data_IF_084007942760
#
_entry.id   IF_084007942760
#
_cell.length_a   1.000
_cell.length_b   1.000
_cell.length_c   1.000
_cell.angle_alpha   90.00
_cell.angle_beta   90.00
_cell.angle_gamma   90.00
#
_symmetry.space_group_name_H-M   'P 1'
#
loop_
_entity.id
_entity.type
_entity.pdbx_description
1 polymer ?
#
# COMPACT_ATOMS: atom_id res chain seq x y z
N UNK A 1 29.11 -10.68 -7.47
CA UNK A 1 28.01 -9.60 -7.59
C UNK A 1 28.18 -8.57 -6.82
N UNK A 2 28.52 -7.61 -6.92
CA UNK A 2 28.82 -6.87 -5.86
C UNK A 2 27.81 -6.21 -4.82
N UNK A 3 27.91 -6.60 -4.09
CA UNK A 3 26.59 -6.16 -2.39
C UNK A 3 26.41 -4.34 -3.06
N UNK A 4 25.25 -4.37 -3.95
CA UNK A 4 25.10 -2.87 -4.20
C UNK A 4 23.99 -2.55 -2.70
N UNK A 5 25.01 -1.89 -2.13
CA UNK A 5 24.43 -1.35 -0.51
C UNK A 5 23.38 -0.44 -1.02
N UNK A 6 22.16 -0.83 -0.88
CA UNK A 6 21.10 -0.15 -0.67
C UNK A 6 21.16 0.64 0.23
N UNK A 7 20.80 1.62 0.31
CA UNK A 7 20.88 2.92 1.15
C UNK A 7 20.21 1.99 2.44
N UNK A 8 20.15 2.31 3.78
CA UNK A 8 19.52 2.24 4.97
C UNK A 8 18.12 2.90 4.79
N UNK A 9 17.10 2.04 4.79
CA UNK A 9 15.71 2.69 4.42
C UNK A 9 15.29 3.08 6.14
N UNK A 10 16.06 3.47 7.17
CA UNK A 10 15.99 4.14 8.01
C UNK A 10 16.42 5.38 7.98
N UNK A 11 17.14 5.82 7.12
CA UNK A 11 17.17 7.31 6.73
C UNK A 11 16.79 7.80 5.68
N UNK A 12 15.85 6.94 4.85
CA UNK A 12 14.53 7.65 3.97
C UNK A 12 13.13 7.96 4.77
N UNK A 13 13.14 9.43 4.52
CA UNK A 13 12.01 10.30 5.00
C UNK A 13 10.87 10.49 3.66
N UNK A 14 9.96 9.80 4.01
CA UNK A 14 8.69 10.24 3.25
C UNK A 14 7.65 10.91 3.76
N UNK A 15 7.05 12.12 2.66
CA UNK A 15 6.07 12.54 2.96
C UNK A 15 4.89 12.23 3.54
N UNK A 16 4.82 11.45 4.87
CA UNK A 16 3.78 10.87 5.66
C UNK A 16 3.09 11.63 5.89
N UNK A 17 1.74 11.79 6.07
CA UNK A 17 0.88 12.41 6.87
C UNK A 17 -0.38 11.84 7.44
N UNK A 18 -0.17 12.50 8.34
CA UNK A 18 -1.64 11.88 9.38
C UNK A 18 -1.97 12.97 10.25
N UNK A 19 -3.34 13.07 10.96
CA UNK A 19 -3.70 14.09 12.01
C UNK A 19 -3.28 13.77 13.32
N UNK A 20 -2.24 14.38 13.92
CA UNK A 20 -1.50 14.63 15.12
C UNK A 20 -2.67 14.53 16.33
N UNK A 21 -3.65 15.14 15.88
CA UNK A 21 -4.40 15.35 16.96
C UNK A 21 -5.41 13.67 17.52
N UNK A 22 -5.33 12.73 16.12
CA UNK A 22 -5.42 11.64 16.34
C UNK A 22 -5.00 10.65 16.18
N UNK A 23 -3.46 10.67 15.66
CA UNK A 23 -2.35 10.17 15.78
C UNK A 23 -1.47 10.51 16.39
N UNK A 24 -0.61 8.97 16.96
CA UNK A 24 0.80 9.07 17.21
C UNK A 24 1.84 8.61 16.90
N UNK A 25 2.56 9.07 15.87
CA UNK A 25 3.74 8.24 15.37
C UNK A 25 4.54 7.28 16.89
N UNK A 26 4.77 6.26 16.07
CA UNK A 26 5.83 5.12 17.13
C UNK A 26 6.74 5.57 16.89
N UNK A 27 7.92 5.57 18.17
CA UNK A 27 9.06 6.09 18.65
C UNK A 27 9.85 4.91 18.75
N UNK A 28 9.66 3.83 18.55
CA UNK A 28 10.16 2.45 18.90
C UNK A 28 11.27 2.00 17.73
N UNK A 29 11.14 2.70 16.70
CA UNK A 29 11.93 2.51 15.43
C UNK A 29 11.27 1.33 14.95
N UNK A 30 12.19 0.40 14.43
CA UNK A 30 11.09 -0.47 13.58
C UNK A 30 10.49 -1.49 14.37
N UNK A 31 9.02 -1.65 14.19
CA UNK A 31 8.41 -2.72 14.60
C UNK A 31 8.99 -4.40 14.29
N UNK A 32 9.12 -4.95 15.31
CA UNK A 32 9.03 -6.40 15.21
C UNK A 32 8.06 -7.28 13.98
N UNK A 33 8.94 -8.51 13.30
CA UNK A 33 7.94 -9.24 12.47
C UNK A 33 6.22 -9.53 12.68
N UNK A 34 6.36 -9.84 14.39
CA UNK A 34 5.04 -9.97 15.09
C UNK A 34 4.18 -9.13 14.71
N UNK A 35 4.63 -7.96 13.89
CA UNK A 35 3.58 -6.75 14.32
C UNK A 35 2.48 -7.13 13.14
N UNK A 36 2.82 -7.28 11.91
CA UNK A 36 2.23 -8.04 10.93
C UNK A 36 1.02 -9.24 10.98
N UNK A 37 0.90 -9.52 12.69
CA UNK A 37 0.16 -11.01 12.97
C UNK A 37 -1.45 -10.73 12.95
N UNK A 38 -1.17 -9.04 13.11
CA UNK A 38 -2.67 -8.14 13.50
C UNK A 38 -2.59 -7.27 12.69
N UNK A 39 -2.35 -7.46 11.74
CA UNK A 39 -2.34 -6.50 10.23
C UNK A 39 -2.79 -7.50 8.50
N UNK A 40 -3.15 -6.79 8.13
CA UNK A 40 -3.78 -6.72 6.70
C UNK A 40 -3.16 -6.12 5.37
N UNK A 41 -2.77 -6.57 4.33
CA UNK A 41 -2.55 -5.91 3.65
C UNK A 41 -3.26 -5.97 2.15
N UNK A 42 -4.77 -4.66 1.67
CA UNK A 42 -5.49 -4.79 1.00
C UNK A 42 -4.88 -4.23 -0.33
N UNK A 43 -4.94 -4.71 -2.23
CA UNK A 43 -4.65 -4.34 -3.10
C UNK A 43 -4.23 -5.43 -4.06
N UNK A 44 -3.71 -4.46 -5.02
CA UNK A 44 -3.37 -5.34 -6.59
C UNK A 44 -2.67 -6.10 -6.34
N UNK A 45 -1.31 -6.71 -7.51
CA UNK A 45 -0.24 -7.25 -7.86
C UNK A 45 1.05 -7.11 -6.91
N UNK A 46 0.98 -5.04 -7.04
CA UNK A 46 1.98 -4.76 -6.18
C UNK A 46 2.10 -5.34 -4.89
N UNK A 47 0.70 -5.40 -4.04
CA UNK A 47 0.67 -6.05 -2.66
C UNK A 47 0.69 -7.62 -2.62
N UNK A 48 0.59 -8.15 -3.51
CA UNK A 48 0.38 -9.64 -4.00
C UNK A 48 2.00 -10.06 -4.28
N UNK A 49 2.74 -8.95 -4.82
CA UNK A 49 4.23 -9.10 -4.87
C UNK A 49 4.88 -8.81 -3.43
N UNK A 50 4.60 -8.26 -2.28
CA UNK A 50 4.98 -8.14 -1.21
C UNK A 50 4.72 -9.51 -0.35
N UNK A 51 3.39 -9.47 -0.67
CA UNK A 51 3.16 -11.46 0.08
C UNK A 51 4.34 -12.31 -0.16
N UNK A 52 4.47 -12.58 -1.49
CA UNK A 52 5.38 -13.49 -2.10
C UNK A 52 6.67 -13.16 -1.51
N UNK A 53 7.10 -12.08 -1.49
CA UNK A 53 8.39 -12.01 -2.25
C UNK A 53 9.46 -10.69 -0.77
N UNK A 54 8.75 -10.46 0.03
CA UNK A 54 9.15 -9.35 1.31
C UNK A 54 9.81 -10.39 2.79
N UNK A 55 9.24 -11.93 2.39
CA UNK A 55 9.65 -12.67 3.94
C UNK A 55 9.05 -12.34 4.55
N UNK A 56 7.72 -11.63 4.89
CA UNK A 56 6.98 -11.47 6.47
C UNK A 56 6.42 -12.78 6.57
N UNK A 57 6.52 -13.89 7.40
CA UNK A 57 5.79 -14.73 8.26
C UNK A 57 4.75 -14.28 8.75
N UNK A 58 3.40 -15.36 8.03
CA UNK A 58 2.11 -14.98 8.47
C UNK A 58 1.58 -14.27 7.43
N UNK A 59 2.03 -13.29 6.08
CA UNK A 59 1.31 -12.66 5.86
C UNK A 59 -0.12 -12.56 5.88
N UNK A 60 -0.73 -11.14 5.81
CA UNK A 60 -1.85 -11.76 5.80
C UNK A 60 -2.61 -10.68 4.46
N UNK A 61 -2.93 -11.05 3.43
CA UNK A 61 -3.28 -10.26 2.00
C UNK A 61 -4.07 -10.68 1.56
N UNK A 62 -5.19 -9.90 1.34
CA UNK A 62 -6.50 -9.89 0.67
C UNK A 62 -6.46 -8.82 -0.84
N UNK A 63 -5.69 -9.47 -1.31
CA UNK A 63 -4.70 -9.08 -2.62
C UNK A 63 -4.84 -9.89 -3.95
N UNK A 64 -4.98 -9.36 -5.16
CA UNK A 64 -4.76 -9.96 -6.42
C UNK A 64 -4.33 -9.46 -7.58
N UNK A 65 -3.57 -10.14 -8.35
CA UNK A 65 -3.26 -9.59 -9.78
C UNK A 65 -4.62 -9.01 -10.50
N UNK A 66 -4.12 -7.53 -11.10
CA UNK A 66 -5.25 -6.81 -11.24
C UNK A 66 -6.34 -6.35 -11.06
N UNK A 67 -6.91 -6.50 -9.74
CA UNK A 67 -7.71 -6.14 -8.47
C UNK A 67 -7.72 -4.52 -8.28
N UNK A 68 -8.54 -4.44 -8.67
CA UNK A 68 -8.81 -2.65 -8.51
C UNK A 68 -10.10 -2.61 -7.56
N UNK A 69 -10.09 -1.06 -7.18
CA UNK A 69 -11.17 -0.54 -5.87
C UNK A 69 -12.20 -0.65 -6.51
N UNK A 70 -12.98 -0.47 -7.56
CA UNK A 70 -14.03 -0.99 -7.96
C UNK A 70 -14.63 -2.49 -7.61
N UNK A 71 -13.96 -3.06 -7.41
CA UNK A 71 -14.37 -4.37 -7.90
C UNK A 71 -14.62 -5.50 -6.30
N UNK A 72 -13.70 -4.84 -5.33
CA UNK A 72 -13.48 -5.13 -4.46
C UNK A 72 -15.05 -5.60 -3.66
N UNK A 73 -16.08 -5.95 -4.23
CA UNK A 73 -17.37 -6.15 -4.30
C UNK A 73 -17.99 -7.24 -4.82
N UNK A 74 -17.51 -7.62 -5.59
CA UNK A 74 -17.87 -7.86 -6.83
C UNK A 74 -16.87 -9.85 -7.37
N UNK A 75 -15.53 -9.16 -7.30
CA UNK A 75 -14.81 -10.50 -7.31
C UNK A 75 -14.18 -11.00 -6.52
N UNK A 76 -14.21 -12.25 -6.48
CA UNK A 76 -14.16 -13.61 -5.58
C UNK A 76 -12.36 -13.86 -5.56
N UNK A 77 -11.61 -13.02 -5.53
CA UNK A 77 -10.74 -13.23 -5.86
C UNK A 77 -9.39 -13.60 -4.71
N UNK A 78 -9.80 -13.03 -3.82
CA UNK A 78 -9.23 -13.04 -2.41
C UNK A 78 -8.84 -14.52 -1.52
N UNK A 79 -8.03 -14.61 -0.73
CA UNK A 79 -7.96 -15.95 -0.15
C UNK A 79 -7.89 -15.41 1.93
N UNK A 80 -9.06 -16.46 2.59
CA UNK A 80 -8.75 -15.76 4.06
C UNK A 80 -7.53 -17.31 4.68
N UNK A 81 -6.59 -16.87 5.40
CA UNK A 81 -5.99 -18.16 6.26
C UNK A 81 -6.51 -19.18 6.82
N UNK A 82 -6.30 -19.96 6.73
CA UNK A 82 -7.55 -21.18 7.23
C UNK A 82 -8.49 -21.74 6.77
N UNK A 83 -9.21 -20.58 5.87
CA UNK A 83 -10.60 -20.47 5.21
C UNK A 83 -10.30 -21.77 3.44
N UNK A 84 -10.91 -22.39 3.20
CA UNK A 84 -11.36 -23.06 2.02
C UNK A 84 -12.08 -22.13 1.01
N UNK A 85 -11.72 -21.51 -0.55
CA UNK A 85 -12.93 -20.92 -1.30
C UNK A 85 -11.64 -19.54 -1.34
N UNK A 86 -12.59 -18.84 -2.39
CA UNK A 86 -12.32 -17.30 -2.51
C UNK A 86 -13.36 -16.62 -2.21
N UNK A 87 -12.99 -15.42 -1.91
CA UNK A 87 -13.86 -14.38 -1.26
C UNK A 87 -13.88 -12.83 -2.18
N UNK A 88 -15.23 -12.04 -1.92
CA UNK A 88 -14.56 -10.92 -2.31
C UNK A 88 -14.16 -10.35 -1.25
N UNK A 89 -13.21 -8.79 -1.05
CA UNK A 89 -12.70 -8.24 -0.68
C UNK A 89 -13.49 -7.54 0.97
N UNK A 90 -14.65 -7.57 0.37
CA UNK A 90 -15.37 -7.13 1.72
C UNK A 90 -16.16 -8.69 2.53
N UNK A 91 -16.49 -9.63 2.09
CA UNK A 91 -16.52 -10.62 2.37
C UNK A 91 -15.55 -11.28 3.45
N UNK A 92 -13.98 -10.83 2.97
CA UNK A 92 -13.42 -11.37 3.86
C UNK A 92 -12.72 -10.39 5.15
N UNK A 93 -12.99 -8.98 4.81
CA UNK A 93 -13.18 -8.01 5.71
C UNK A 93 -14.24 -8.44 6.98
N UNK A 94 -15.43 -8.83 6.37
CA UNK A 94 -16.52 -8.99 7.30
C UNK A 94 -16.38 -10.83 8.14
N UNK A 95 -15.18 -11.55 7.69
CA UNK A 95 -14.56 -12.63 8.21
C UNK A 95 -13.51 -12.71 8.76
N UNK A 96 -13.05 -11.31 9.18
CA UNK A 96 -12.07 -11.26 9.77
C UNK A 96 -11.72 -10.10 11.08
N UNK A 97 -11.09 -10.31 11.76
CA UNK A 97 -10.39 -8.62 12.22
C UNK A 97 -9.40 -8.75 12.62
N UNK A 98 -8.60 -7.48 12.27
CA UNK A 98 -7.16 -6.64 12.42
C UNK A 98 -7.11 -5.83 12.63
N UNK A 99 -6.07 -5.21 13.17
CA UNK A 99 -5.74 -3.96 13.91
C UNK A 99 -5.68 -2.49 12.86
N UNK A 100 -4.80 -3.11 12.15
CA UNK A 100 -3.83 -2.58 11.13
C UNK A 100 -4.56 -2.67 9.52
N UNK A 101 -4.97 -2.30 9.05
CA UNK A 101 -5.47 -2.40 7.35
C UNK A 101 -4.69 -1.48 6.67
N UNK A 102 -3.22 -2.27 5.44
CA UNK A 102 -2.76 -1.29 4.69
C UNK A 102 -3.24 -1.04 3.29
N UNK A 103 -3.71 -0.34 2.37
CA UNK A 103 -4.58 0.36 1.33
C UNK A 103 -3.60 0.39 0.19
N UNK A 104 -2.93 -0.24 -0.63
CA UNK A 104 -2.34 -0.25 -1.77
C UNK A 104 -3.23 -0.63 -3.05
N UNK A 105 -3.73 0.49 -3.93
CA UNK A 105 -4.51 0.85 -4.98
C UNK A 105 -3.89 1.93 -6.08
N UNK A 106 -4.65 1.79 -7.51
CA UNK A 106 -4.19 2.76 -8.35
C UNK A 106 -3.43 2.54 -9.18
N UNK A 107 -2.53 1.54 -9.55
CA UNK A 107 -2.11 1.06 -10.76
C UNK A 107 -3.13 0.76 -11.76
N UNK A 108 -4.15 0.17 -11.48
CA UNK A 108 -4.75 -0.35 -12.19
C UNK A 108 -6.26 0.60 -12.65
N UNK A 109 -6.04 1.58 -12.03
CA UNK A 109 -7.00 2.82 -11.68
C UNK A 109 -6.08 4.03 -12.98
N UNK A 110 -4.81 4.11 -12.76
CA UNK A 110 -4.35 5.06 -13.51
C UNK A 110 -4.89 5.38 -15.01
N UNK A 111 -5.61 4.98 -15.85
CA UNK A 111 -6.13 4.99 -16.94
C UNK A 111 -7.74 5.12 -16.88
N UNK A 112 -8.29 5.32 -15.56
CA UNK A 112 -9.56 5.87 -15.76
C UNK A 112 -9.73 7.36 -15.65
N UNK A 113 -10.87 7.76 -16.59
CA UNK A 113 -10.89 9.66 -16.85
C UNK A 113 -10.72 10.23 -15.53
N UNK A 114 -11.62 9.76 -14.67
CA UNK A 114 -12.21 10.66 -13.64
C UNK A 114 -11.04 10.37 -12.12
N UNK A 115 -10.29 10.89 -11.47
CA UNK A 115 -9.64 10.32 -10.36
C UNK A 115 -10.55 10.60 -9.36
N UNK A 116 -11.77 11.53 -9.12
CA UNK A 116 -12.60 11.60 -8.17
C UNK A 116 -13.51 9.91 -8.23
N UNK A 117 -13.48 9.02 -8.98
CA UNK A 117 -14.36 8.04 -8.88
C UNK A 117 -13.25 7.59 -8.33
N UNK A 118 -11.79 7.18 -7.98
CA UNK A 118 -11.00 6.29 -7.43
C UNK A 118 -11.39 6.50 -6.31
N UNK A 119 -10.92 7.93 -5.94
CA UNK A 119 -11.28 8.68 -4.50
C UNK A 119 -12.37 7.77 -3.78
N UNK A 120 -13.34 8.18 -4.61
CA UNK A 120 -14.32 7.73 -3.87
C UNK A 120 -14.94 6.27 -3.19
N UNK A 121 -13.98 4.99 -4.57
CA UNK A 121 -14.33 4.05 -4.19
C UNK A 121 -13.35 3.59 -3.04
N UNK A 122 -12.26 4.41 -3.10
CA UNK A 122 -11.18 4.34 -1.92
C UNK A 122 -12.27 4.81 -0.59
N UNK A 123 -12.70 5.58 -0.52
CA UNK A 123 -13.50 6.56 0.82
C UNK A 123 -14.36 5.01 0.87
N UNK A 124 -15.16 4.43 -0.27
CA UNK A 124 -15.79 3.72 0.44
C UNK A 124 -15.40 2.53 0.92
N UNK A 125 -14.93 2.09 0.52
CA UNK A 125 -13.85 0.52 1.21
C UNK A 125 -12.76 0.85 3.22
N UNK A 126 -12.72 2.62 3.26
CA UNK A 126 -11.95 3.18 4.40
C UNK A 126 -13.54 2.40 5.31
N UNK A 127 -14.68 3.79 4.44
CA UNK A 127 -15.73 3.97 5.30
C UNK A 127 -16.11 1.94 5.79
N UNK A 128 -16.18 1.24 4.81
CA UNK A 128 -16.44 0.20 4.95
C UNK A 128 -15.45 -0.68 6.66
N UNK A 129 -14.32 -0.47 6.29
CA UNK A 129 -13.59 -1.26 7.26
C UNK A 129 -13.89 -0.41 8.63
N UNK A 130 -13.88 0.74 8.74
CA UNK A 130 -14.69 1.73 10.05
C UNK A 130 -15.55 1.10 10.30
N UNK A 131 -17.36 0.72 9.70
CA UNK A 131 -17.97 -0.03 9.81
C UNK A 131 -18.12 -0.95 10.42
N UNK A 132 -17.12 -2.24 10.22
CA UNK A 132 -16.70 -2.96 10.84
C UNK A 132 -16.00 -3.24 12.19
N UNK A 133 -14.47 -2.07 11.98
CA UNK A 133 -13.33 -1.90 13.16
C UNK A 133 -13.14 -0.72 13.15
N UNK A 134 -14.36 0.31 13.81
CA UNK A 134 -13.98 1.57 14.35
C UNK A 134 -12.80 1.78 14.97
N UNK A 135 -11.94 0.56 15.65
CA UNK A 135 -11.04 0.86 16.54
C UNK A 135 -9.77 0.82 15.44
N UNK A 136 -9.93 0.60 14.16
CA UNK A 136 -8.59 -0.15 13.34
C UNK A 136 -8.04 1.61 13.05
N UNK A 137 -6.29 0.80 12.55
CA UNK A 137 -5.78 2.29 11.98
C UNK A 137 -5.57 1.74 10.41
N UNK A 138 -6.11 2.50 9.38
CA UNK A 138 -6.12 2.26 8.52
C UNK A 138 -4.71 2.94 7.87
N UNK A 139 -4.15 2.46 7.21
CA UNK A 139 -3.21 3.13 5.95
C UNK A 139 -3.17 3.56 4.69
N UNK A 140 -3.28 4.13 4.07
CA UNK A 140 -3.33 4.57 2.66
C UNK A 140 -2.31 4.85 1.96
N UNK A 141 -1.48 4.15 1.28
CA UNK A 141 -0.20 3.63 1.03
C UNK A 141 0.09 4.69 -0.68
N UNK A 142 1.05 5.22 -0.92
CA UNK A 142 1.32 5.77 -2.03
C UNK A 142 1.22 4.73 -3.00
N UNK A 143 0.86 4.82 -4.32
CA UNK A 143 1.00 3.99 -5.71
C UNK A 143 2.52 4.28 -6.13
N UNK A 144 3.42 3.18 -5.95
CA UNK A 144 4.71 3.01 -6.33
C UNK A 144 5.45 3.49 -7.58
N UNK A 145 6.02 4.32 -8.05
CA UNK A 145 7.04 4.56 -9.45
C UNK A 145 7.02 3.18 -10.24
N UNK A 146 6.96 3.52 -11.38
CA UNK A 146 7.38 2.71 -12.32
C UNK A 146 8.27 3.43 -13.16
N UNK A 147 9.27 2.57 -13.36
CA UNK A 147 10.78 2.80 -14.62
C UNK A 147 11.09 3.78 -15.43
N UNK A 148 11.88 4.35 -15.62
CA UNK A 148 11.82 5.30 -16.59
C UNK A 148 11.41 4.62 -17.75
N UNK A 149 11.73 3.76 -18.37
CA UNK A 149 11.27 2.97 -19.54
C UNK A 149 9.92 2.79 -19.69
N UNK A 150 9.18 2.63 -18.84
CA UNK A 150 7.90 1.69 -18.42
C UNK A 150 6.90 3.41 -18.84
N UNK A 151 7.82 4.80 -18.14
CA UNK A 151 7.01 5.74 -18.02
C UNK A 151 6.76 6.55 -19.51
N UNK A 152 7.92 5.99 -19.84
CA UNK A 152 7.95 6.82 -21.60
C UNK A 152 7.14 5.86 -22.68
N UNK A 153 7.29 4.78 -22.35
CA UNK A 153 6.71 4.07 -23.48
C UNK A 153 4.95 3.56 -23.19
N UNK A 154 4.73 3.65 -22.12
CA UNK A 154 3.31 4.01 -21.90
C UNK A 154 2.52 5.36 -21.93
N UNK A 155 0.94 5.11 -22.40
CA UNK A 155 -0.18 6.16 -22.51
C UNK A 155 -0.76 6.23 -20.68
N UNK A 156 -0.38 5.14 -20.30
CA UNK A 156 -1.39 5.16 -19.20
C UNK A 156 -0.26 4.84 -17.57
N UNK A 157 0.38 4.65 -17.68
CA UNK A 157 2.04 4.25 -16.63
C UNK A 157 2.71 5.38 -16.31
N UNK A 158 2.52 6.42 -16.80
CA UNK A 158 3.10 7.76 -16.55
C UNK A 158 3.74 8.18 -15.19
N UNK A 159 4.62 8.66 -14.53
CA UNK A 159 5.17 9.14 -13.58
C UNK A 159 4.32 10.11 -13.25
N UNK A 160 3.93 11.27 -14.13
CA UNK A 160 2.57 12.40 -14.13
C UNK A 160 1.33 12.03 -13.67
N UNK A 161 0.90 10.45 -13.79
CA UNK A 161 -0.56 10.13 -13.78
C UNK A 161 -0.45 9.45 -12.61
N UNK A 162 0.76 9.11 -11.71
CA UNK A 162 1.20 8.31 -10.12
C UNK A 162 1.47 9.50 -9.97
N UNK A 163 2.09 10.50 -10.12
CA UNK A 163 1.80 11.44 -9.14
C UNK A 163 0.79 12.65 -9.04
N UNK A 164 -0.07 12.72 -9.73
CA UNK A 164 -1.43 12.90 -9.83
C UNK A 164 -2.68 12.07 -8.72
N UNK A 165 -2.66 10.91 -8.63
CA UNK A 165 -2.85 10.24 -7.74
C UNK A 165 -2.55 9.72 -6.67
N UNK A 166 -1.40 9.84 -6.30
CA UNK A 166 -0.71 10.15 -5.09
C UNK A 166 -1.14 11.71 -4.35
N UNK A 167 -1.37 12.74 -5.15
CA UNK A 167 -1.81 13.86 -4.88
C UNK A 167 -3.15 13.63 -4.35
N UNK A 168 -4.22 13.31 -5.05
CA UNK A 168 -5.26 12.77 -4.55
C UNK A 168 -5.46 11.72 -3.63
N UNK A 169 -4.80 10.82 -3.50
CA UNK A 169 -4.98 10.48 -1.69
C UNK A 169 -4.50 10.70 -0.59
N UNK A 170 -3.41 11.62 -0.76
CA UNK A 170 -2.96 12.52 0.21
C UNK A 170 -4.15 13.45 0.73
N UNK A 171 -4.49 14.64 -0.59
CA UNK A 171 -5.31 15.27 -0.12
C UNK A 171 -6.95 14.60 0.35
N UNK A 172 -7.38 13.34 0.27
CA UNK A 172 -8.66 12.60 0.51
C UNK A 172 -8.11 11.99 2.28
N UNK A 173 -6.67 11.84 2.20
CA UNK A 173 -6.33 11.47 3.81
C UNK A 173 -6.27 13.23 4.61
N UNK A 174 -5.90 14.07 4.50
CA UNK A 174 -5.96 15.08 4.78
C UNK A 174 -6.84 16.06 5.38
N UNK A 175 -8.42 15.93 4.36
CA UNK A 175 -9.96 15.92 4.32
C UNK A 175 -9.96 15.11 5.27
N UNK A 176 -10.04 13.33 5.20
CA UNK A 176 -10.77 12.62 6.25
C UNK A 176 -10.01 12.83 7.53
N UNK A 177 -8.71 12.77 7.80
CA UNK A 177 -8.20 12.87 9.23
C UNK A 177 -8.19 11.64 10.31
N UNK A 178 -8.53 10.54 10.06
CA UNK A 178 -9.23 9.47 10.53
C UNK A 178 -8.44 8.30 9.79
N UNK A 179 -7.23 8.45 8.88
CA UNK A 179 -6.48 7.70 8.33
C UNK A 179 -4.70 8.02 8.50
N UNK A 180 -4.18 7.44 8.10
CA UNK A 180 -2.43 7.16 7.76
C UNK A 180 -2.35 7.50 6.49
N UNK A 181 -1.56 8.83 5.93
CA UNK A 181 -1.01 8.48 4.57
C UNK A 181 0.50 8.42 4.42
N UNK A 182 0.84 7.35 4.17
CA UNK A 182 1.90 6.43 4.45
C UNK A 182 2.54 6.39 2.41
N UNK A 183 3.29 7.39 2.56
CA UNK A 183 4.20 7.80 1.29
C UNK A 183 5.30 6.91 0.94
N UNK A 184 4.46 5.62 0.90
CA UNK A 184 5.58 4.03 1.00
C UNK A 184 6.42 4.27 -0.75
N UNK A 185 6.14 5.37 -1.83
CA UNK A 185 6.89 5.29 -2.82
C UNK A 185 8.28 5.95 -2.59
N UNK A 186 8.11 6.81 -1.88
CA UNK A 186 9.58 7.06 -1.06
C UNK A 186 10.72 5.90 -0.54
N UNK A 187 10.44 4.81 -0.52
CA UNK A 187 11.09 3.86 -0.02
C UNK A 187 11.97 3.27 -1.37
N UNK A 188 11.48 3.05 -2.30
CA UNK A 188 11.53 2.32 -3.35
C UNK A 188 12.07 4.09 -5.09
N UNK A 189 11.73 4.77 -4.27
CA UNK A 189 11.98 5.64 -5.89
C UNK A 189 14.13 6.59 -5.80
N UNK A 190 14.11 6.31 -6.98
CA UNK A 190 15.26 7.10 -7.09
C UNK A 190 15.31 8.82 -7.10
N UNK A 191 16.58 9.10 -7.60
CA UNK A 191 16.91 10.21 -7.68
C UNK A 191 16.29 11.28 -8.43
N UNK A 192 15.66 10.45 -9.70
CA UNK A 192 14.95 11.43 -10.61
C UNK A 192 13.22 10.75 -10.64
N UNK A 193 13.15 10.07 -9.55
CA UNK A 193 11.30 9.83 -9.02
C UNK A 193 10.67 9.09 -9.97
N UNK A 194 11.58 7.85 -10.05
CA UNK A 194 11.39 6.76 -10.65
C UNK A 194 11.64 5.62 -10.02
N UNK A 195 11.04 4.65 -10.40
CA UNK A 195 11.29 3.15 -10.08
C UNK A 195 12.72 2.72 -10.85
N UNK A 196 13.99 2.55 -9.66
CA UNK A 196 15.02 2.22 -10.10
C UNK A 196 15.13 0.95 -11.43
N UNK A 197 15.73 0.53 -12.36
CA UNK A 197 16.00 -0.64 -13.28
C UNK A 197 16.34 -1.96 -12.72
N UNK A 198 17.28 -1.83 -11.67
CA UNK A 198 17.81 -2.99 -10.96
C UNK A 198 16.59 -3.39 -9.79
N UNK A 199 15.60 -2.62 -9.40
CA UNK A 199 14.32 -2.66 -8.87
C UNK A 199 13.36 -3.99 -9.59
N UNK A 200 13.13 -3.73 -10.63
CA UNK A 200 12.12 -4.67 -11.55
C UNK A 200 13.07 -5.15 -12.25
N UNK A 201 12.01 -5.91 -13.10
CA UNK A 201 12.05 -6.90 -14.11
C UNK A 201 11.46 -6.46 -15.38
N UNK A 202 10.25 -6.10 -15.43
CA UNK A 202 8.98 -5.64 -15.76
C UNK A 202 9.06 -3.35 -15.82
N UNK A 203 9.61 -3.58 -14.77
CA UNK A 203 9.23 -1.71 -14.87
C UNK A 203 7.91 -1.40 -13.81
N UNK A 204 7.83 -2.45 -14.02
CA UNK A 204 6.56 -1.94 -12.85
C UNK A 204 6.57 -2.74 -11.53
N UNK A 205 6.61 -4.10 -10.92
CA UNK A 205 6.52 -4.70 -9.82
C UNK A 205 7.91 -4.65 -9.44
N UNK A 206 8.15 -4.30 -7.90
CA UNK A 206 9.37 -4.99 -6.97
C UNK A 206 9.52 -5.69 -7.02
N UNK A 207 10.71 -5.97 -7.21
CA UNK A 207 11.74 -7.63 -6.67
C UNK A 207 11.70 -7.77 -5.70
N UNK A 208 12.47 -9.16 -4.73
CA UNK A 208 12.21 -9.61 -3.61
C UNK A 208 13.30 -8.26 -3.04
N UNK A 209 14.19 -7.61 -3.11
CA UNK A 209 15.00 -6.80 -2.39
C UNK A 209 14.02 -5.60 -1.85
N UNK A 210 13.49 -5.20 -3.11
CA UNK A 210 12.81 -3.65 -3.15
C UNK A 210 11.85 -3.93 -2.14
N UNK A 211 11.15 -5.44 -2.50
CA UNK A 211 9.81 -5.88 -1.76
C UNK A 211 10.21 -5.42 0.11
N UNK A 212 11.21 -6.25 0.50
CA UNK A 212 11.84 -6.13 1.71
C UNK A 212 12.28 -5.25 2.45
N UNK A 213 12.12 -3.38 1.39
CA UNK A 213 12.73 -2.60 1.95
C UNK A 213 11.58 -2.24 1.61
N UNK A 214 10.40 -2.29 0.76
CA UNK A 214 9.27 -1.38 1.73
C UNK A 214 8.70 -1.74 2.95
N UNK A 215 8.79 -3.69 3.47
CA UNK A 215 8.43 -3.49 4.35
C UNK A 215 8.99 -3.23 5.29
N UNK A 216 10.18 -3.01 5.24
CA UNK A 216 11.10 -2.29 6.04
C UNK A 216 10.71 -1.01 6.86
N UNK A 217 10.58 0.25 5.36
CA UNK A 217 9.96 1.46 5.70
C UNK A 217 8.26 1.20 6.68
N UNK A 218 7.77 0.41 5.73
CA UNK A 218 6.16 0.28 6.93
C UNK A 218 6.56 0.30 8.07
N UNK A 219 7.63 -0.97 8.01
CA UNK A 219 7.76 -1.13 10.23
C UNK A 219 8.51 -0.05 10.92
N UNK A 220 8.69 1.03 10.26
CA UNK A 220 10.02 2.06 10.86
C UNK A 220 8.97 3.32 10.49
N UNK A 221 7.74 3.25 9.97
CA UNK A 221 6.57 4.14 9.92
C UNK A 221 4.92 3.80 10.56
N UNK A 222 5.34 3.27 11.62
CA UNK A 222 4.07 3.07 12.33
C UNK A 222 3.17 4.23 12.82
N UNK A 223 2.04 3.95 13.36
CA UNK A 223 1.29 5.18 14.01
C UNK A 223 0.07 4.21 14.94
N UNK A 224 -0.76 4.66 15.97
CA UNK A 224 -1.41 4.32 17.02
C UNK A 224 -2.20 5.60 16.65
N UNK A 225 -3.59 5.24 16.80
CA UNK A 225 -4.45 6.04 17.03
C UNK A 225 -4.59 6.41 19.08
N UNK A 226 -4.69 7.79 19.33
CA UNK A 226 -4.81 8.62 20.99
C UNK A 226 -6.15 7.91 21.15
N UNK A 227 -5.41 7.16 22.50
CA UNK A 227 -6.72 6.89 23.46
C UNK A 227 -7.36 7.95 24.23
#
# INVERSE_FOLDING_TARGET
>A
VPDTCLSPVESVKGDNWYDSSVYVKSEDGAKPMSYFSDTVFIGDSRTEALMLYAGVPNFNGFCYKGLSVDKLKTDNVVTIPGEDGKYTCYEAIDMTDYDNYYLMFGMNELGWIYVESFINDFNNLIDYIYEHNPDATVYVESILPVSAEESEESDIYTQTRITEFNQALRQMCEDRKDVVYLDLAAAVTDSDGYLPDEASVDGIHCNADYCKRLIQYIRTNTYSKIK
#
